data_IF_188350668023
#
_entry.id   IF_188350668023
#
_cell.length_a   1.000
_cell.length_b   1.000
_cell.length_c   1.000
_cell.angle_alpha   90.00
_cell.angle_beta   90.00
_cell.angle_gamma   90.00
#
_symmetry.space_group_name_H-M   'P 1'
#
loop_
_entity.id
_entity.type
_entity.pdbx_description
1 polymer ?
#
# COMPACT_ATOMS: atom_id res chain seq x y z
N UNK A 1 1.22 8.52 -1.10
CA UNK A 1 2.06 8.29 0.61
C UNK A 1 3.01 7.70 -0.55
N UNK A 2 4.12 7.03 0.39
CA UNK A 2 5.61 6.52 0.41
C UNK A 2 5.43 5.16 1.33
N UNK A 3 5.44 4.24 1.07
CA UNK A 3 5.82 3.01 1.73
C UNK A 3 7.00 3.00 2.98
N UNK A 4 6.32 2.89 4.43
CA UNK A 4 7.54 2.93 5.68
C UNK A 4 7.71 1.34 5.20
N UNK A 5 9.33 1.92 5.51
CA UNK A 5 10.60 0.52 5.71
C UNK A 5 10.56 0.14 7.16
N UNK A 6 9.80 -1.06 7.47
CA UNK A 6 9.99 -1.81 8.99
C UNK A 6 8.13 -1.80 9.13
N UNK A 7 7.50 -0.85 8.80
CA UNK A 7 6.41 -0.92 8.85
C UNK A 7 5.26 -1.59 8.37
N UNK A 8 5.18 -0.88 6.98
CA UNK A 8 4.30 -1.35 5.90
C UNK A 8 4.89 -2.37 4.91
N UNK A 9 6.22 -2.24 4.85
CA UNK A 9 6.86 -3.20 4.09
C UNK A 9 8.64 -3.62 4.43
N UNK A 10 9.22 -3.96 4.30
CA UNK A 10 10.59 -4.42 4.47
C UNK A 10 11.14 -3.82 2.94
N UNK A 11 11.99 -2.98 2.75
CA UNK A 11 12.97 -2.32 1.48
C UNK A 11 13.79 -2.80 1.82
N UNK A 12 14.14 -3.71 0.60
CA UNK A 12 15.57 -4.50 0.07
C UNK A 12 16.39 -3.47 -0.99
N UNK A 13 17.55 -3.07 -0.83
CA UNK A 13 18.71 -2.45 -2.17
C UNK A 13 19.56 -3.41 -3.02
N UNK A 14 19.51 -4.91 -2.37
CA UNK A 14 20.02 -5.93 -3.14
C UNK A 14 19.17 -7.10 -3.41
N UNK A 15 19.19 -8.05 -4.10
CA UNK A 15 18.47 -9.59 -3.97
C UNK A 15 19.13 -10.38 -2.50
N UNK A 16 20.02 -10.10 -2.18
CA UNK A 16 20.58 -10.47 -0.90
C UNK A 16 19.62 -10.33 0.35
N UNK A 17 19.39 -8.78 0.51
CA UNK A 17 18.69 -8.35 1.45
C UNK A 17 17.50 -8.65 1.23
N UNK A 18 16.98 -8.52 0.11
CA UNK A 18 15.50 -9.59 -0.39
C UNK A 18 14.66 -10.50 0.02
N UNK A 19 16.48 -11.71 0.13
CA UNK A 19 16.07 -13.24 0.38
C UNK A 19 15.95 -12.53 2.39
N UNK A 20 16.96 -12.15 2.54
CA UNK A 20 17.09 -11.87 3.88
C UNK A 20 15.45 -11.43 4.83
N UNK A 21 15.35 -10.31 4.16
CA UNK A 21 13.51 -9.92 4.49
C UNK A 21 12.56 -11.14 4.86
N UNK A 22 12.81 -11.28 3.00
CA UNK A 22 11.67 -12.79 3.10
C UNK A 22 11.92 -13.77 4.08
N UNK A 23 12.74 -14.14 4.35
CA UNK A 23 13.36 -15.28 5.57
C UNK A 23 13.25 -14.44 6.71
N UNK A 24 13.35 -13.39 7.12
CA UNK A 24 12.90 -13.08 8.81
C UNK A 24 11.16 -12.71 8.61
N UNK A 25 10.23 -12.41 7.32
CA UNK A 25 9.02 -12.83 7.94
C UNK A 25 8.34 -13.96 7.63
N UNK A 26 9.46 -15.11 7.62
CA UNK A 26 8.85 -16.64 7.66
C UNK A 26 9.25 -16.67 8.49
N UNK A 27 10.33 -16.62 9.39
CA UNK A 27 10.49 -17.29 10.76
C UNK A 27 9.56 -16.70 11.98
N UNK A 28 8.70 -15.38 11.36
CA UNK A 28 8.12 -14.33 12.41
C UNK A 28 6.90 -14.30 11.81
N UNK A 29 5.79 -15.48 11.90
CA UNK A 29 4.52 -14.91 11.38
C UNK A 29 3.69 -13.90 11.64
N UNK A 30 3.57 -13.48 13.32
CA UNK A 30 2.90 -12.28 13.67
C UNK A 30 3.40 -10.98 13.22
N UNK A 31 4.61 -10.96 12.56
CA UNK A 31 5.15 -9.86 12.26
C UNK A 31 4.57 -9.90 10.80
N UNK A 32 5.17 -10.33 10.23
CA UNK A 32 4.29 -10.83 8.74
C UNK A 32 2.87 -10.22 8.44
N UNK A 33 2.13 -10.73 8.94
CA UNK A 33 0.77 -10.45 9.49
C UNK A 33 0.84 -9.20 9.63
N UNK A 34 1.11 -8.20 10.59
CA UNK A 34 1.31 -7.42 10.94
C UNK A 34 2.02 -5.90 10.00
N UNK A 35 2.69 -6.64 9.27
CA UNK A 35 2.57 -5.82 8.30
C UNK A 35 2.14 -6.33 7.05
N UNK A 36 1.82 -6.70 6.81
CA UNK A 36 0.09 -7.07 5.82
C UNK A 36 -1.10 -6.21 6.32
N UNK A 37 -1.44 -6.51 7.31
CA UNK A 37 -2.30 -5.39 7.79
C UNK A 37 -1.98 -3.78 7.59
N UNK A 38 -0.98 -2.91 8.34
CA UNK A 38 -0.53 -2.08 8.12
C UNK A 38 -0.34 -1.43 6.40
N UNK A 39 0.07 -2.51 5.32
CA UNK A 39 0.20 -2.15 4.18
C UNK A 39 -1.62 -2.41 3.69
N UNK A 40 -2.31 -3.22 3.99
CA UNK A 40 -3.28 -3.33 3.31
C UNK A 40 -4.20 -1.75 4.07
N UNK A 41 -4.39 -1.21 5.18
CA UNK A 41 -4.43 -0.06 5.60
C UNK A 41 -3.89 1.32 4.95
N UNK A 42 -2.75 0.90 4.62
CA UNK A 42 -1.91 2.13 4.14
C UNK A 42 -2.40 2.33 2.49
N UNK A 43 -3.09 1.37 1.74
CA UNK A 43 -2.97 1.16 0.76
C UNK A 43 -4.74 1.41 0.17
N UNK A 44 -5.38 1.26 1.28
CA UNK A 44 -6.98 1.56 1.20
C UNK A 44 -7.56 2.91 0.25
N UNK A 45 -6.71 4.02 0.65
CA UNK A 45 -7.07 4.90 -0.56
C UNK A 45 -6.56 4.82 -1.71
N UNK A 46 -6.10 4.45 -2.35
CA UNK A 46 -5.72 3.83 -3.64
C UNK A 46 -6.13 2.44 -4.48
N UNK A 47 -6.96 2.22 -4.09
CA UNK A 47 -8.07 1.27 -4.44
C UNK A 47 -8.62 1.81 -6.07
N UNK A 48 -9.11 0.69 -6.88
CA UNK A 48 -9.61 1.39 -7.74
C UNK A 48 -11.05 2.28 -7.95
N UNK A 49 -11.79 2.08 -7.18
CA UNK A 49 -12.94 2.16 -6.55
C UNK A 49 -13.13 3.35 -6.33
N UNK A 50 -11.88 3.38 -5.09
CA UNK A 50 -11.56 5.01 -4.15
C UNK A 50 -11.52 5.76 -5.29
N UNK A 51 -10.20 5.43 -5.95
CA UNK A 51 -9.59 6.57 -7.59
C UNK A 51 -10.32 6.89 -8.43
N UNK A 52 -11.51 5.51 -8.60
CA UNK A 52 -12.32 5.67 -9.60
C UNK A 52 -13.06 7.39 -9.54
N UNK A 53 -14.16 6.93 -8.13
CA UNK A 53 -14.75 7.73 -7.88
C UNK A 53 -14.11 9.37 -7.50
N UNK A 54 -13.36 9.03 -6.94
CA UNK A 54 -12.54 10.64 -6.98
C UNK A 54 -11.98 11.22 -8.29
N UNK A 55 -11.70 10.41 -9.34
CA UNK A 55 -11.88 11.11 -10.69
C UNK A 55 -13.20 11.30 -11.57
N UNK A 56 -13.92 10.77 -11.29
CA UNK A 56 -15.71 11.00 -11.20
C UNK A 56 -16.01 12.66 -10.62
N UNK A 57 -15.62 12.53 -9.70
CA UNK A 57 -15.97 13.48 -8.63
C UNK A 57 -15.58 15.16 -9.12
N UNK A 58 -13.33 14.78 -9.65
CA UNK A 58 -12.88 15.74 -10.09
C UNK A 58 -13.48 16.20 -11.64
N UNK A 59 -14.01 15.56 -12.67
CA UNK A 59 -14.51 15.88 -13.88
C UNK A 59 -15.94 16.60 -13.74
N UNK A 60 -16.63 15.80 -12.73
CA UNK A 60 -17.82 16.90 -12.21
C UNK A 60 -17.69 18.13 -11.44
N UNK A 61 -16.64 18.53 -11.08
CA UNK A 61 -16.38 19.61 -10.51
C UNK A 61 -15.64 20.95 -11.38
N UNK A 62 -14.82 19.81 -12.54
CA UNK A 62 -14.16 20.69 -13.26
C UNK A 62 -15.30 21.36 -14.52
N UNK A 63 -16.12 20.67 -14.77
CA UNK A 63 -17.20 20.51 -15.94
C UNK A 63 -18.78 21.27 -15.66
N UNK A 64 -18.65 21.50 -14.24
CA UNK A 64 -20.07 21.90 -13.76
C UNK A 64 -21.44 20.73 -14.04
N UNK A 65 -20.94 19.66 -14.62
CA UNK A 65 -21.90 18.76 -14.46
C UNK A 65 -21.85 17.57 -13.45
N UNK A 66 -23.40 17.98 -12.79
CA UNK A 66 -23.71 17.48 -11.69
C UNK A 66 -24.47 15.95 -12.00
N UNK A 67 -24.17 14.79 -11.57
CA UNK A 67 -25.16 13.91 -12.17
C UNK A 67 -26.95 14.47 -11.50
#
# INVERSE_FOLDING_TARGET
RVAHDGEDCLKATSPAGFADALASLLDDPDRRDAVGERAATATEPYRLDVVGERLVELYEELTGLSA
#
